data_IF_750231486527
#
_entry.id   IF_750231486527
#
_cell.length_a   1.000
_cell.length_b   1.000
_cell.length_c   1.000
_cell.angle_alpha   90.00
_cell.angle_beta   90.00
_cell.angle_gamma   90.00
#
_symmetry.space_group_name_H-M   'P 1'
#
loop_
_entity.id
_entity.type
_entity.pdbx_description
1 polymer ?
#
# COMPACT_ATOMS: atom_id res chain seq x y z
N UNK A 1 1.53 -3.46 15.05
CA UNK A 1 1.48 -2.87 13.36
C UNK A 1 0.41 -3.98 13.05
N UNK A 2 -0.54 -3.52 12.05
CA UNK A 2 -1.82 -4.66 11.54
C UNK A 2 -1.76 -4.85 10.07
N UNK A 3 -2.14 -5.80 9.64
CA UNK A 3 -2.05 -6.07 8.70
C UNK A 3 -3.53 -6.76 7.92
N UNK A 4 -3.93 -6.25 7.55
CA UNK A 4 -5.78 -5.80 7.23
C UNK A 4 -6.47 -6.03 5.93
N UNK A 5 -6.89 -7.66 5.38
CA UNK A 5 -7.42 -7.75 4.31
C UNK A 5 -8.22 -6.89 3.84
N UNK A 6 -8.53 -6.10 2.39
CA UNK A 6 -9.35 -5.52 1.62
C UNK A 6 -10.35 -6.78 1.22
N UNK A 7 -11.60 -6.09 0.47
CA UNK A 7 -12.18 -6.53 -0.20
C UNK A 7 -11.32 -7.63 -1.62
N UNK A 8 -10.55 -7.08 -1.72
CA UNK A 8 -9.50 -8.12 -2.14
C UNK A 8 -8.37 -8.71 -1.33
N UNK A 9 -8.51 -9.97 -0.53
CA UNK A 9 -7.54 -10.80 0.17
C UNK A 9 -6.40 -10.37 0.08
N UNK A 10 -5.82 -10.30 -1.10
CA UNK A 10 -4.01 -9.95 -1.19
C UNK A 10 -3.54 -8.49 -1.26
N UNK A 11 -4.60 -7.55 -1.18
CA UNK A 11 -4.31 -6.50 -1.66
C UNK A 11 -4.44 -5.86 0.04
N UNK A 12 -3.48 -5.40 0.93
CA UNK A 12 -3.49 -5.18 2.04
C UNK A 12 -3.55 -4.10 2.94
N UNK A 13 -4.22 -3.46 4.12
CA UNK A 13 -4.02 -2.43 4.68
C UNK A 13 -2.96 -2.30 5.89
N UNK A 14 -1.90 -2.02 5.83
CA UNK A 14 -0.73 -1.72 6.84
C UNK A 14 -1.14 -0.30 7.78
N UNK A 15 -1.25 -1.22 9.01
CA UNK A 15 -1.48 0.12 10.08
C UNK A 15 -0.55 -0.02 10.94
N UNK A 16 0.34 0.98 10.87
CA UNK A 16 1.37 1.25 11.61
C UNK A 16 1.02 1.76 13.57
N UNK A 17 1.98 1.30 14.23
CA UNK A 17 2.23 1.48 15.74
C UNK A 17 2.39 2.77 15.61
N UNK A 18 1.53 4.17 16.00
CA UNK A 18 2.08 5.57 16.06
C UNK A 18 2.23 5.81 17.67
N UNK A 19 3.69 6.21 18.03
CA UNK A 19 3.52 6.50 19.11
C UNK A 19 3.72 8.28 19.47
N UNK A 20 2.65 8.96 20.04
CA UNK A 20 2.77 10.18 20.04
C UNK A 20 3.17 10.80 21.64
N UNK A 21 4.17 11.79 20.92
CA UNK A 21 4.29 12.69 22.60
C UNK A 21 4.35 14.17 21.90
N UNK A 22 4.51 14.85 23.42
CA UNK A 22 4.99 16.77 23.23
C UNK A 22 5.36 16.81 21.81
N UNK A 23 6.36 16.37 21.26
CA UNK A 23 7.52 16.56 20.02
C UNK A 23 7.15 16.07 19.31
N UNK A 24 5.46 15.49 18.62
CA UNK A 24 5.54 15.06 17.62
C UNK A 24 4.85 13.21 17.50
N UNK A 25 5.32 12.34 16.85
CA UNK A 25 5.20 11.63 16.45
C UNK A 25 6.25 10.42 15.72
N UNK A 26 5.95 9.13 16.18
CA UNK A 26 7.23 7.88 15.64
C UNK A 26 6.67 7.07 15.60
N UNK A 27 6.68 5.96 14.37
CA UNK A 27 6.47 4.70 14.09
C UNK A 27 7.53 4.13 13.25
N UNK A 28 7.50 2.91 12.93
CA UNK A 28 8.02 1.78 12.53
C UNK A 28 7.19 1.85 11.36
N UNK A 29 7.82 1.97 10.04
CA UNK A 29 6.79 2.26 8.94
C UNK A 29 7.19 1.20 8.22
N UNK A 30 8.41 0.32 8.34
CA UNK A 30 8.53 -0.83 7.57
C UNK A 30 9.37 -1.55 8.81
N UNK A 31 8.88 -3.37 8.94
CA UNK A 31 9.53 -4.72 9.41
C UNK A 31 9.80 -5.65 8.67
N UNK A 32 10.98 -5.61 8.13
CA UNK A 32 10.80 -7.49 7.45
C UNK A 32 9.98 -8.44 7.72
N UNK A 33 10.62 -8.97 9.04
CA UNK A 33 9.78 -10.12 9.68
C UNK A 33 8.33 -10.14 9.86
N UNK A 34 7.80 -8.89 10.23
CA UNK A 34 6.23 -8.41 10.40
C UNK A 34 5.81 -8.40 9.10
N UNK A 35 6.68 -8.40 8.03
CA UNK A 35 5.58 -8.40 6.79
C UNK A 35 5.79 -9.51 6.02
N UNK A 36 7.11 -10.58 6.50
CA UNK A 36 7.01 -11.73 5.95
C UNK A 36 5.62 -12.79 6.69
N UNK A 37 5.93 -12.58 7.70
CA UNK A 37 4.68 -12.90 9.03
C UNK A 37 3.49 -12.76 8.36
N UNK A 38 3.15 -11.51 7.62
CA UNK A 38 1.69 -11.52 7.30
C UNK A 38 1.38 -11.63 5.15
N UNK A 39 2.45 -12.88 5.30
CA UNK A 39 2.63 -13.02 4.14
C UNK A 39 3.09 -12.39 2.70
N UNK A 40 3.83 -10.96 2.98
CA UNK A 40 4.62 -10.34 2.40
C UNK A 40 5.86 -10.58 2.25
N UNK A 41 6.23 -11.71 1.57
CA UNK A 41 7.57 -12.41 1.35
C UNK A 41 8.62 -11.52 0.31
N UNK A 42 8.85 -11.33 -0.78
CA UNK A 42 9.38 -10.50 -1.63
C UNK A 42 9.86 -8.93 -1.08
N UNK A 43 11.43 -9.11 -1.39
CA UNK A 43 11.91 -8.13 -0.82
C UNK A 43 11.46 -6.81 -1.20
N UNK A 44 11.74 -5.32 -0.55
CA UNK A 44 11.14 -4.71 -1.09
C UNK A 44 12.76 -4.01 -2.03
N UNK A 45 13.17 -3.23 -3.18
CA UNK A 45 14.28 -3.72 -4.02
C UNK A 45 14.46 -2.23 -4.45
N UNK A 46 13.32 -1.33 -4.38
CA UNK A 46 13.20 -0.34 -5.07
C UNK A 46 12.35 0.91 -4.04
N UNK A 47 12.75 2.50 -4.05
CA UNK A 47 12.13 3.15 -3.37
C UNK A 47 11.80 4.66 -4.31
N UNK A 48 10.78 4.97 -4.59
CA UNK A 48 10.01 6.11 -5.36
C UNK A 48 9.23 6.94 -4.66
N UNK A 49 9.50 8.11 -4.63
CA UNK A 49 9.11 9.61 -4.10
C UNK A 49 8.10 10.45 -4.94
N UNK A 50 7.00 10.80 -5.42
CA UNK A 50 6.09 11.61 -6.16
C UNK A 50 5.61 12.52 -5.23
N UNK A 51 5.25 13.89 -5.91
CA UNK A 51 4.56 14.83 -5.48
C UNK A 51 3.49 15.09 -6.64
N UNK A 52 2.55 15.66 -6.31
CA UNK A 52 0.82 15.70 -6.91
C UNK A 52 0.28 17.03 -6.36
N UNK A 53 -0.54 17.52 -7.56
CA UNK A 53 -1.12 18.80 -6.84
C UNK A 53 -2.49 17.64 -6.89
N UNK A 54 -3.52 19.03 -6.51
CA UNK A 54 -5.33 18.23 -6.11
C UNK A 54 -5.61 18.41 -7.55
N UNK A 55 -6.31 17.07 -7.88
CA UNK A 55 -6.88 16.76 -8.84
C UNK A 55 -5.97 15.74 -9.76
N UNK A 56 -4.51 15.70 -9.71
CA UNK A 56 -3.97 14.73 -10.45
C UNK A 56 -4.36 13.11 -10.00
N UNK A 57 -4.59 12.20 -11.28
CA UNK A 57 -4.58 10.90 -11.30
C UNK A 57 -3.38 10.20 -11.79
N UNK A 58 -2.30 9.21 -11.04
CA UNK A 58 -1.61 8.41 -11.55
C UNK A 58 -1.92 7.03 -11.38
N UNK A 59 -2.43 6.86 -13.22
CA UNK A 59 -2.74 5.51 -13.47
C UNK A 59 -3.34 4.69 -14.42
N UNK A 60 -3.86 3.35 -14.53
CA UNK A 60 -3.36 2.51 -13.98
C UNK A 60 -2.35 1.97 -14.43
N UNK A 61 -1.34 1.21 -13.40
CA UNK A 61 0.39 1.06 -14.17
C UNK A 61 0.60 -0.75 -13.23
N UNK A 62 0.62 -1.25 -14.29
CA UNK A 62 1.17 -2.80 -13.95
C UNK A 62 2.15 -2.75 -14.79
N UNK A 63 2.92 -4.66 -14.21
CA UNK A 63 4.09 -4.84 -15.24
C UNK A 63 3.96 -6.42 -15.38
N UNK A 64 4.06 -6.41 -16.51
CA UNK A 64 4.04 -7.92 -17.06
C UNK A 64 5.14 -9.03 -16.82
N UNK A 65 6.40 -8.08 -17.45
CA UNK A 65 7.78 -8.47 -16.66
C UNK A 65 8.47 -8.11 -16.11
N UNK A 66 9.05 -9.11 -15.66
CA UNK A 66 9.22 -8.37 -13.81
C UNK A 66 8.14 -7.40 -12.51
N UNK A 67 7.38 -8.43 -12.51
CA UNK A 67 5.85 -7.41 -11.72
C UNK A 67 6.69 -7.38 -10.40
N UNK A 68 6.27 -6.29 -9.74
CA UNK A 68 6.35 -5.97 -8.51
C UNK A 68 5.57 -5.74 -7.57
N UNK A 69 5.40 -5.84 -6.64
CA UNK A 69 4.62 -5.70 -5.43
C UNK A 69 5.18 -4.29 -4.68
N UNK A 70 3.56 -3.76 -4.54
CA UNK A 70 4.30 -1.84 -4.06
C UNK A 70 3.83 -2.14 -2.78
N UNK A 71 4.57 -1.40 -1.88
CA UNK A 71 3.86 -0.76 -0.42
C UNK A 71 4.25 0.77 -0.85
N UNK A 72 2.90 1.57 -0.34
CA UNK A 72 2.33 2.87 -0.86
C UNK A 72 1.78 3.68 0.48
N UNK A 73 2.39 4.38 0.88
CA UNK A 73 2.17 5.75 2.00
C UNK A 73 2.14 7.08 1.41
N UNK A 74 1.70 7.40 2.02
CA UNK A 74 1.59 9.22 1.83
C UNK A 74 2.29 10.18 3.10
N UNK A 75 3.48 11.04 2.79
CA UNK A 75 4.13 11.78 3.95
C UNK A 75 3.39 13.09 4.15
N UNK A 76 2.55 13.47 2.83
CA UNK A 76 2.06 14.79 3.19
C UNK A 76 0.61 15.15 2.19
N UNK A 77 -0.56 15.11 3.08
CA UNK A 77 -1.54 15.47 2.43
C UNK A 77 -2.74 14.04 2.40
N UNK A 78 -3.14 13.98 1.19
CA UNK A 78 -4.09 12.43 1.29
C UNK A 78 -4.42 12.40 0.13
N UNK A 79 -4.25 11.18 -0.49
CA UNK A 79 -4.52 10.52 -1.47
C UNK A 79 -5.69 9.02 -1.81
N UNK A 80 -6.67 9.16 -2.72
CA UNK A 80 -7.33 7.70 -2.86
C UNK A 80 -6.67 7.04 -3.66
N UNK A 81 -5.76 5.87 -3.07
CA UNK A 81 -4.75 4.91 -3.76
C UNK A 81 -6.18 3.96 -4.38
N UNK A 82 -6.22 3.16 -5.32
CA UNK A 82 -6.66 2.20 -6.13
C UNK A 82 -6.46 1.13 -6.38
N UNK A 83 -6.56 -0.31 -6.32
CA UNK A 83 -5.66 -1.31 -6.78
C UNK A 83 -6.90 -1.85 -7.70
N UNK A 84 -6.62 -2.86 -8.71
CA UNK A 84 -7.50 -3.33 -9.78
C UNK A 84 -7.35 -4.79 -9.74
N UNK A 85 -8.00 -5.96 -9.17
CA UNK A 85 -7.61 -7.14 -9.80
C UNK A 85 -7.50 -7.48 -11.46
N UNK A 86 -6.55 -7.64 -12.27
CA UNK A 86 -6.52 -7.81 -13.44
C UNK A 86 -6.10 -9.47 -13.78
N UNK A 87 -5.90 -9.86 -12.59
CA UNK A 87 -5.32 -11.48 -13.00
C UNK A 87 -6.42 -12.43 -13.59
N UNK A 88 -6.45 -12.50 -14.97
CA UNK A 88 -7.01 -13.81 -15.58
C UNK A 88 -7.26 -15.14 -14.81
N UNK A 89 -8.45 -15.41 -14.41
CA UNK A 89 -8.95 -16.84 -13.74
C UNK A 89 -9.00 -16.32 -12.09
N UNK A 90 -8.65 -14.85 -11.71
CA UNK A 90 -9.14 -15.04 -10.65
C UNK A 90 -10.61 -14.46 -10.02
N UNK A 91 -10.97 -15.15 -9.16
CA UNK A 91 -12.23 -14.99 -8.72
C UNK A 91 -12.63 -13.49 -8.55
N UNK A 92 -12.12 -12.61 -8.23
CA UNK A 92 -12.29 -11.35 -8.23
C UNK A 92 -11.77 -10.62 -9.35
N UNK A 93 -11.42 -11.43 -10.33
CA UNK A 93 -11.28 -10.07 -11.56
C UNK A 93 -12.25 -9.59 -12.24
N UNK A 94 -11.75 -8.13 -12.38
CA UNK A 94 -11.99 -6.92 -13.19
C UNK A 94 -13.24 -5.90 -11.15
N UNK A 95 -12.65 -6.55 -10.40
CA UNK A 95 -13.06 -6.00 -8.80
C UNK A 95 -11.83 -5.28 -8.71
N UNK A 96 -11.97 -4.23 -8.13
CA UNK A 96 -11.15 -2.96 -7.65
C UNK A 96 -11.11 -2.87 -5.97
N UNK A 97 -10.49 -2.61 -5.44
CA UNK A 97 -10.38 -1.55 -4.10
C UNK A 97 -9.76 -0.38 -3.95
N UNK A 98 -10.48 0.90 -3.01
CA UNK A 98 -9.69 2.05 -2.96
C UNK A 98 -9.69 2.20 -1.57
N UNK A 99 -8.52 2.42 -1.31
CA UNK A 99 -7.93 2.85 0.32
C UNK A 99 -7.66 4.39 0.48
N UNK A 100 -8.24 5.39 1.27
CA UNK A 100 -7.76 6.84 1.75
C UNK A 100 -6.26 6.44 2.07
N UNK A 101 -5.57 7.01 1.64
CA UNK A 101 -4.02 7.10 2.63
C UNK A 101 -3.57 8.42 2.84
N UNK A 102 -3.25 9.24 4.00
CA UNK A 102 -2.90 10.57 4.51
C UNK A 102 -1.62 10.62 5.18
N UNK A 103 -1.37 11.79 5.39
CA UNK A 103 -0.41 11.36 6.40
C UNK A 103 -0.83 11.83 8.10
N UNK A 104 -2.21 12.31 8.06
CA UNK A 104 -2.68 12.14 9.32
C UNK A 104 -3.10 10.37 9.81
N UNK A 105 -3.59 9.84 8.95
CA UNK A 105 -3.83 8.20 9.10
C UNK A 105 -2.78 7.66 9.33
N UNK A 106 -1.60 7.50 8.70
CA UNK A 106 -0.43 6.56 8.81
C UNK A 106 -0.66 5.56 8.23
N UNK A 107 -1.80 4.84 7.20
CA UNK A 107 -1.58 4.31 6.30
C UNK A 107 -0.82 3.93 5.15
N UNK A 108 -1.15 2.34 4.84
CA UNK A 108 -0.26 2.19 3.74
C UNK A 108 -1.02 1.26 2.90
N UNK A 109 -0.61 0.72 1.78
CA UNK A 109 -1.64 0.13 1.08
C UNK A 109 0.08 -1.17 0.26
N UNK A 110 -0.45 -2.50 0.56
CA UNK A 110 0.22 -3.22 -0.11
C UNK A 110 -0.20 -4.49 -1.24
N UNK A 111 -0.03 -3.77 -2.56
CA UNK A 111 -0.41 -4.28 -3.18
C UNK A 111 0.64 -5.67 -4.15
N UNK A 112 -0.30 -6.51 -4.16
CA UNK A 112 0.84 -8.06 -4.57
C UNK A 112 1.36 -8.03 -6.34
N UNK A 113 2.58 -8.70 -6.76
CA UNK A 113 2.39 -9.06 -8.03
C UNK A 113 1.51 -9.49 -9.02
N UNK A 114 0.96 -8.65 -9.68
CA UNK A 114 -0.02 -9.34 -10.65
C UNK A 114 -1.01 -8.44 -10.56
#
# INVERSE_FOLDING_TARGET
MKFLPTRLPEVLIVEPDVYRDHRGWFLETYHVQKYQEAGILPPFVQDNCSSSVLGTLRGLHFQMTRPQGKLIRVIRGEIFDVAVDIRKGSPTFASWVGVTLSAENFRQIYVPMG
#
